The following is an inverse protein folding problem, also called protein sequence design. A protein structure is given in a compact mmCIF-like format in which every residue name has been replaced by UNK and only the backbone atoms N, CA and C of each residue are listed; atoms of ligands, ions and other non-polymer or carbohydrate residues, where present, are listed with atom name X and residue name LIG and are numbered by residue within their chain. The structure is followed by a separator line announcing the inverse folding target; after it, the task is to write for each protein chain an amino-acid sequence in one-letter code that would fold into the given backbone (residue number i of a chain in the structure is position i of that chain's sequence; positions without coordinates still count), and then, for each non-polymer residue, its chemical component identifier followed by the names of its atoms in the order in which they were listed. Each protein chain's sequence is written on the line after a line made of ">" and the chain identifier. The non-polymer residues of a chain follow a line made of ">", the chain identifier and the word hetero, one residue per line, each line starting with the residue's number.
data_IF_607311278593
#
_entry.id   IF_607311278593
#
_cell.length_a   1.000
_cell.length_b   1.000
_cell.length_c   1.000
_cell.angle_alpha   90.00
_cell.angle_beta   90.00
_cell.angle_gamma   90.00
#
_symmetry.space_group_name_H-M   'P 1'
#
loop_
_entity.id
_entity.type
_entity.pdbx_description
1 polymer ?
#
# COMPACT_ATOMS: atom_id res chain seq x y z
N UNK A 1 -9.24 -5.11 -14.07
CA UNK A 1 -9.48 -3.84 -13.24
C UNK A 1 -9.14 -4.32 -11.57
N UNK A 2 -7.35 -3.13 -11.17
CA UNK A 2 -6.79 -3.23 -10.23
C UNK A 2 -7.42 -4.02 -8.98
N UNK A 3 -8.42 -3.49 -8.65
CA UNK A 3 -9.40 -4.15 -7.75
C UNK A 3 -9.63 -5.41 -7.21
N UNK A 4 -10.08 -6.23 -8.24
CA UNK A 4 -10.29 -7.26 -8.55
C UNK A 4 -9.35 -8.29 -8.31
N UNK A 5 -7.72 -7.89 -9.12
CA UNK A 5 -6.72 -8.72 -8.95
C UNK A 5 -5.99 -8.38 -7.85
N UNK A 6 -6.26 -7.33 -7.07
CA UNK A 6 -5.77 -7.10 -5.49
C UNK A 6 -6.35 -8.40 -4.30
N UNK A 7 -7.75 -8.17 -4.36
CA UNK A 7 -8.74 -9.18 -3.79
C UNK A 7 -8.06 -10.08 -4.19
N UNK A 8 -7.90 -10.79 -5.64
CA UNK A 8 -7.74 -12.28 -5.67
C UNK A 8 -6.02 -12.34 -5.05
N UNK A 9 -4.90 -11.74 -5.18
CA UNK A 9 -3.63 -11.55 -4.55
C UNK A 9 -3.69 -11.77 -2.84
N UNK A 10 -4.39 -10.77 -2.57
CA UNK A 10 -5.13 -10.22 -1.19
C UNK A 10 -5.63 -11.91 -0.25
N UNK A 11 -6.76 -12.52 -0.96
CA UNK A 11 -7.55 -13.31 -0.27
C UNK A 11 -6.55 -14.43 0.43
N UNK A 12 -5.65 -15.30 -0.15
CA UNK A 12 -4.68 -15.94 0.61
C UNK A 12 -3.41 -15.65 1.02
N UNK A 13 -3.78 -14.46 2.00
CA UNK A 13 -3.27 -13.68 2.77
C UNK A 13 -3.90 -12.83 3.99
N UNK A 14 -4.47 -13.35 5.11
CA UNK A 14 -5.61 -12.57 5.50
C UNK A 14 -4.20 -11.63 6.49
N UNK A 15 -4.56 -10.91 7.23
CA UNK A 15 -4.26 -9.91 7.85
C UNK A 15 -2.91 -9.24 7.54
N UNK A 16 -2.81 -9.69 6.09
CA UNK A 16 -1.44 -8.95 5.49
C UNK A 16 -1.55 -7.51 5.37
N UNK A 17 -1.04 -6.23 5.74
CA UNK A 17 -1.59 -4.92 5.25
C UNK A 17 -0.88 -4.40 3.26
N UNK A 18 -1.70 -3.91 2.82
CA UNK A 18 -1.65 -3.71 1.39
C UNK A 18 -1.67 -1.84 1.63
N UNK A 19 -0.39 -1.76 1.00
CA UNK A 19 -0.11 -0.15 0.51
C UNK A 19 -0.31 -0.27 -0.81
N UNK A 20 -1.29 1.28 -0.95
CA UNK A 20 -1.87 1.37 -2.03
C UNK A 20 -1.19 2.51 -2.64
N UNK A 21 -1.46 2.97 -4.18
CA UNK A 21 -1.25 4.41 -5.01
C UNK A 21 -2.52 5.16 -4.22
N UNK A 22 -1.98 6.40 -4.48
CA UNK A 22 -2.99 7.84 -4.55
C UNK A 22 -4.44 7.12 -4.79
N UNK A 23 -5.36 7.45 -4.86
CA UNK A 23 -6.63 7.35 -5.43
C UNK A 23 -7.54 8.64 -4.49
N UNK A 24 -7.56 9.23 -5.81
CA UNK A 24 -9.01 10.45 -5.17
C UNK A 24 -9.98 9.70 -4.68
N UNK A 25 -10.64 10.37 -3.57
CA UNK A 25 -11.73 10.21 -3.17
C UNK A 25 -12.73 9.51 -3.97
N UNK A 26 -13.33 9.86 -4.93
CA UNK A 26 -14.37 9.32 -5.99
C UNK A 26 -13.78 8.05 -6.11
N UNK A 27 -13.02 7.87 -6.18
CA UNK A 27 -12.27 6.07 -6.75
C UNK A 27 -11.94 5.09 -5.89
N UNK A 28 -11.67 5.80 -4.21
CA UNK A 28 -10.87 5.31 -3.25
C UNK A 28 -12.07 4.46 -2.83
N UNK A 29 -13.74 4.49 -2.51
CA UNK A 29 -14.84 3.92 -2.43
C UNK A 29 -14.54 2.48 -3.39
N UNK A 30 -14.87 2.84 -4.31
CA UNK A 30 -14.53 1.55 -5.32
C UNK A 30 -14.02 0.61 -5.08
N UNK A 31 -12.50 1.20 -4.78
CA UNK A 31 -11.45 0.49 -4.83
C UNK A 31 -11.59 -0.39 -3.92
N UNK A 32 -11.57 0.21 -2.45
CA UNK A 32 -12.05 -0.35 -1.20
C UNK A 32 -13.46 -1.69 -1.52
N UNK A 33 -14.28 -1.30 -2.13
CA UNK A 33 -15.50 -2.13 -2.14
C UNK A 33 -14.45 -3.47 -3.09
N UNK A 34 -13.71 -3.69 -3.28
CA UNK A 34 -13.33 -4.70 -4.44
C UNK A 34 -11.98 -5.45 -3.54
N UNK A 35 -11.81 -5.41 -2.55
CA UNK A 35 -10.58 -5.92 -1.21
C UNK A 35 -11.16 -6.14 -0.01
N UNK A 36 -10.61 -6.54 1.02
CA UNK A 36 -11.15 -5.92 2.37
C UNK A 36 -10.12 -4.41 2.70
N UNK A 37 -11.02 -3.65 2.35
CA UNK A 37 -10.36 -2.53 2.95
C UNK A 37 -10.02 -1.95 4.03
N UNK A 38 -10.15 -2.58 5.44
CA UNK A 38 -9.50 -2.60 6.48
C UNK A 38 -8.05 -3.41 6.70
N UNK A 39 -7.76 -3.97 5.80
CA UNK A 39 -6.17 -4.24 5.45
C UNK A 39 -5.33 -3.05 4.62
N UNK A 40 -5.93 -2.08 4.09
CA UNK A 40 -5.09 -0.53 3.63
C UNK A 40 -4.28 0.05 4.79
N UNK A 41 -3.49 0.71 4.16
CA UNK A 41 -2.86 1.46 5.22
C UNK A 41 -3.80 2.80 4.93
N UNK A 42 -3.00 3.66 5.92
CA UNK A 42 -3.81 5.12 5.78
C UNK A 42 -3.47 5.87 4.81
N UNK A 43 -4.59 6.89 4.03
CA UNK A 43 -3.85 7.71 3.81
C UNK A 43 -3.42 8.88 3.68
N UNK A 44 -1.67 8.67 3.03
CA UNK A 44 -0.69 9.74 3.91
C UNK A 44 -0.44 10.90 2.58
N UNK A 45 -1.54 11.00 1.74
CA UNK A 45 -1.71 12.38 1.14
C UNK A 45 -1.45 13.39 1.66
N UNK A 46 -2.21 13.66 2.33
CA UNK A 46 -2.03 15.70 3.07
C UNK A 46 -0.47 14.94 3.46
N UNK A 47 0.22 14.39 3.59
CA UNK A 47 2.15 14.29 4.19
C UNK A 47 3.17 14.06 2.87
N UNK A 48 2.25 13.55 2.17
CA UNK A 48 3.41 13.23 0.26
C UNK A 48 2.71 13.91 -0.44
N UNK A 49 1.39 14.26 -0.59
CA UNK A 49 0.59 14.69 -1.84
C UNK A 49 0.66 13.25 -2.59
N UNK A 50 0.55 13.59 -4.16
CA UNK A 50 0.69 12.40 -4.69
C UNK A 50 2.08 12.15 -5.45
N UNK A 51 2.72 11.23 -5.11
CA UNK A 51 4.23 10.89 -5.73
C UNK A 51 4.06 9.69 -6.66
N UNK A 52 2.75 9.34 -7.38
CA UNK A 52 2.99 8.47 -8.48
C UNK A 52 3.08 7.10 -8.10
N UNK A 53 4.68 6.37 -8.59
CA UNK A 53 4.78 4.87 -8.18
C UNK A 53 5.65 5.17 -7.27
N UNK A 54 5.45 6.19 -6.68
CA UNK A 54 6.37 6.01 -4.90
C UNK A 54 5.24 6.07 -4.05
N UNK A 55 4.08 6.09 -4.37
CA UNK A 55 2.92 6.17 -3.46
C UNK A 55 2.67 5.05 -2.11
N UNK A 56 3.16 3.65 -2.98
CA UNK A 56 3.16 2.44 -1.79
C UNK A 56 3.99 2.25 -0.98
N UNK A 57 5.15 2.78 -1.35
CA UNK A 57 6.53 2.58 -0.36
C UNK A 57 6.47 4.12 0.37
N UNK A 58 6.31 5.02 0.16
CA UNK A 58 6.05 6.13 1.07
C UNK A 58 5.07 6.00 1.91
N UNK A 59 4.19 5.11 1.22
CA UNK A 59 2.78 4.66 2.43
C UNK A 59 3.66 3.51 3.45
N UNK A 60 4.20 2.59 3.14
CA UNK A 60 4.50 1.74 3.92
C UNK A 60 6.01 2.04 5.13
N UNK A 61 6.39 3.22 4.15
CA UNK A 61 7.55 4.28 5.30
C UNK A 61 6.50 5.07 6.59
N UNK A 62 5.84 4.85 6.17
CA UNK A 62 4.68 6.24 6.88
C UNK A 62 4.23 5.38 8.05
N UNK A 63 3.95 3.79 7.66
CA UNK A 63 3.22 3.09 8.65
C UNK A 63 4.43 2.95 9.63
N UNK A 64 5.51 2.35 9.21
CA UNK A 64 7.14 2.17 10.16
C UNK A 64 7.05 3.07 10.80
N UNK A 65 6.90 4.34 10.27
CA UNK A 65 7.20 5.64 11.08
C UNK A 65 6.51 5.61 12.30
N UNK A 66 5.30 5.29 12.13
CA UNK A 66 4.16 5.70 13.02
C UNK A 66 4.20 3.92 14.01
N UNK A 67 5.07 3.46 13.73
CA UNK A 67 5.04 2.52 14.88
C UNK A 67 5.03 1.08 14.59
N UNK A 68 4.40 1.06 13.29
CA UNK A 68 3.81 -0.20 12.78
C UNK A 68 5.08 -1.64 12.55
N UNK A 69 4.65 -2.51 13.57
CA UNK A 69 6.05 -3.83 13.58
C UNK A 69 6.10 -4.49 11.93
N UNK A 70 6.83 -3.97 10.95
CA UNK A 70 7.02 -5.03 9.92
C UNK A 70 8.44 -5.73 9.94
N UNK A 71 8.96 -5.73 11.01
CA UNK A 71 10.59 -6.38 11.14
C UNK A 71 9.95 -7.83 11.34
N UNK A 72 10.33 -8.75 10.35
CA UNK A 72 10.24 -10.31 9.72
C UNK A 72 8.86 -10.42 9.50
N UNK A 73 8.00 -9.16 9.84
CA UNK A 73 6.47 -9.13 8.63
C UNK A 73 6.81 -8.88 7.14
N UNK A 74 5.43 -8.88 6.78
CA UNK A 74 4.77 -8.72 5.13
C UNK A 74 4.21 -7.41 5.05
N UNK A 75 4.19 -7.62 4.02
CA UNK A 75 3.14 -6.54 2.79
C UNK A 75 3.27 -6.41 1.77
N UNK A 76 1.95 -6.10 1.17
CA UNK A 76 1.28 -6.14 -0.18
C UNK A 76 1.73 -4.77 -0.91
N UNK A 77 2.30 -4.71 -1.73
CA UNK A 77 2.49 -3.23 -2.55
C UNK A 77 1.70 -3.42 -3.60
N UNK A 78 0.93 -2.49 -4.08
CA UNK A 78 0.14 -2.06 -5.36
C UNK A 78 0.92 -0.96 -5.64
N UNK A 79 1.08 -1.04 -7.37
CA UNK A 79 1.20 0.19 -8.38
C UNK A 79 0.52 0.35 -9.21
N UNK A 80 0.09 1.17 -9.78
CA UNK A 80 -0.65 1.46 -10.71
C UNK A 80 -0.32 3.15 -11.71
N UNK A 81 -0.21 2.63 -13.04
CA UNK A 81 0.28 3.70 -13.96
C UNK A 81 -0.76 3.92 -14.99
N UNK A 82 -0.44 4.84 -15.98
CA UNK A 82 -1.42 5.26 -16.44
C UNK A 82 -1.73 3.99 -17.86
N UNK A 83 -3.01 4.14 -18.15
CA UNK A 83 -3.80 3.46 -18.74
C UNK A 83 -4.35 1.85 -18.40
N UNK A 84 -4.15 2.34 -17.47
CA UNK A 84 -4.84 0.92 -16.17
C UNK A 84 -3.78 -0.11 -16.06
N UNK A 85 -2.32 0.04 -16.29
CA UNK A 85 -1.04 -1.18 -16.04
C UNK A 85 -0.93 -0.68 -14.47
N UNK A 86 -0.86 -2.43 -13.80
CA UNK A 86 -0.43 -2.35 -12.62
C UNK A 86 0.29 -3.47 -12.17
N UNK A 87 1.02 -3.49 -10.92
CA UNK A 87 1.71 -4.89 -10.41
C UNK A 87 1.35 -4.49 -9.05
N UNK A 88 1.44 -5.79 -8.81
CA UNK A 88 0.87 -6.29 -7.42
C UNK A 88 2.31 -7.17 -6.93
N UNK A 89 2.93 -6.93 -5.38
CA UNK A 89 3.90 -7.32 -5.19
C UNK A 89 4.06 -8.14 -3.79
N UNK A 90 4.56 -8.84 -3.36
CA UNK A 90 4.56 -9.42 -1.68
C UNK A 90 5.88 -9.19 -1.32
N UNK A 91 5.91 -8.75 -0.55
CA UNK A 91 7.13 -7.93 0.02
C UNK A 91 7.46 -8.82 1.68
N UNK A 92 8.49 -9.57 1.69
CA UNK A 92 9.07 -10.23 3.41
C UNK A 92 9.71 -8.92 3.85
N UNK A 93 9.88 -8.28 4.72
CA UNK A 93 10.88 -7.20 5.57
C UNK A 93 11.94 -8.15 6.58
N UNK A 94 13.01 -8.29 6.16
CA UNK A 94 14.11 -8.38 7.75
C UNK A 94 13.66 -8.03 8.38
N UNK A 95 14.20 -8.59 9.46
CA UNK A 95 13.63 -8.52 11.18
C UNK A 95 15.17 -7.06 11.23
N UNK A 96 16.06 -6.95 10.82
CA UNK A 96 16.89 -5.91 10.71
C UNK A 96 16.47 -4.89 9.70
N UNK A 97 15.32 -4.46 8.98
CA UNK A 97 15.19 -3.58 8.19
C UNK A 97 15.21 -2.04 9.27
N UNK A 98 16.69 -1.53 8.16
CA UNK A 98 16.33 0.19 8.47
C UNK A 98 15.74 0.82 7.65
N UNK A 99 15.33 1.71 7.69
CA UNK A 99 14.54 2.97 7.11
C UNK A 99 15.10 4.47 7.34
N UNK A 100 14.60 5.28 6.50
CA UNK A 100 14.29 6.90 6.52
C UNK A 100 13.95 7.11 5.61
N UNK A 101 13.38 8.30 6.29
CA UNK A 101 11.91 8.89 5.47
C UNK A 101 12.28 10.17 5.64
N UNK A 102 12.83 11.13 4.23
CA UNK A 102 12.73 12.41 4.25
C UNK A 102 10.92 13.03 4.06
N UNK A 103 10.32 13.78 5.62
CA UNK A 103 9.30 13.87 5.45
C UNK A 103 9.27 15.97 4.92
N UNK A 104 8.23 16.17 3.79
CA UNK A 104 8.33 17.48 3.43
C UNK A 104 7.07 18.36 4.30
#
# INVERSE_FOLDING_TARGET
>A
MMGRALRQFAKPRPGVAVALPFFPEATRGALFKSFDGAAAHADHYPRFGHAFGSDPWLSLLAEIEAGADYAGGRCVLASLALNGYFAIADLALAPDLRHSLEAA
#
